data_IF_471390517078
#
_entry.id   IF_471390517078
#
_cell.length_a   1.000
_cell.length_b   1.000
_cell.length_c   1.000
_cell.angle_alpha   90.00
_cell.angle_beta   90.00
_cell.angle_gamma   90.00
#
_symmetry.space_group_name_H-M   'P 1'
#
loop_
_entity.id
_entity.type
_entity.pdbx_description
1 polymer ?
#
# COMPACT_ATOMS: atom_id res chain seq x y z
N UNK A 1 -7.94 23.53 -0.80
CA UNK A 1 -7.54 23.64 0.47
C UNK A 1 -7.12 22.33 0.50
N UNK A 2 -6.49 21.94 1.80
CA UNK A 2 -5.80 20.62 1.80
C UNK A 2 -7.24 19.81 2.56
N UNK A 3 -7.98 19.07 2.16
CA UNK A 3 -8.40 17.61 2.90
C UNK A 3 -7.35 16.66 3.86
N UNK A 4 -7.69 16.80 4.99
CA UNK A 4 -7.20 15.76 6.07
C UNK A 4 -7.71 14.76 6.39
N UNK A 5 -7.28 13.41 5.99
CA UNK A 5 -7.41 12.23 6.42
C UNK A 5 -6.61 11.05 7.65
N UNK A 6 -7.51 11.53 8.61
CA UNK A 6 -7.20 10.58 10.37
C UNK A 6 -7.59 9.92 10.12
N UNK A 7 -6.58 9.19 10.65
CA UNK A 7 -6.62 7.57 11.31
C UNK A 7 -5.96 7.37 13.11
N UNK A 8 -6.89 6.74 13.61
CA UNK A 8 -5.93 6.07 14.97
C UNK A 8 -4.92 5.29 15.45
N UNK A 9 -3.81 5.70 15.59
CA UNK A 9 -3.33 4.63 15.70
C UNK A 9 -3.33 3.51 16.93
N UNK A 10 -2.94 2.70 16.71
CA UNK A 10 -3.10 1.28 17.66
C UNK A 10 -2.30 1.53 19.01
N UNK A 11 -3.04 1.93 19.55
CA UNK A 11 -2.23 2.08 21.62
C UNK A 11 -1.35 1.25 21.96
N UNK A 12 -1.81 -0.20 21.62
CA UNK A 12 -1.13 -1.20 22.16
C UNK A 12 0.00 -1.60 21.38
N UNK A 13 0.62 -0.87 19.97
CA UNK A 13 1.76 -1.30 19.71
C UNK A 13 2.77 0.49 19.76
N UNK A 14 3.76 0.02 19.93
CA UNK A 14 4.72 1.17 19.68
C UNK A 14 5.25 1.45 18.31
N UNK A 15 4.49 0.99 17.66
CA UNK A 15 4.62 1.56 16.12
C UNK A 15 3.63 1.71 15.31
N UNK A 16 3.78 3.34 14.59
CA UNK A 16 2.77 3.66 13.44
C UNK A 16 1.68 2.68 12.70
N UNK A 17 0.77 1.96 13.50
CA UNK A 17 -0.29 0.60 13.10
C UNK A 17 -1.44 1.26 13.20
N UNK A 18 -2.22 1.66 12.11
CA UNK A 18 -3.53 1.72 12.14
C UNK A 18 -4.52 0.01 11.55
N UNK A 19 -5.83 0.76 12.30
CA UNK A 19 -6.62 -0.86 11.75
C UNK A 19 -7.64 -0.19 10.69
N UNK A 20 -8.00 -0.89 9.40
CA UNK A 20 -8.93 -0.59 8.42
C UNK A 20 -10.20 -1.06 9.02
N UNK A 21 -11.18 -0.79 9.57
CA UNK A 21 -12.14 -2.22 9.56
C UNK A 21 -12.88 -2.64 7.93
N UNK A 22 -13.06 -2.13 7.01
CA UNK A 22 -13.18 -2.15 5.99
C UNK A 22 -12.97 -3.37 5.09
N UNK A 23 -11.30 -3.48 5.78
CA UNK A 23 -10.66 -4.21 5.26
C UNK A 23 -9.88 -5.54 6.11
N UNK A 24 -11.38 -6.33 7.17
CA UNK A 24 -11.35 -7.33 7.38
C UNK A 24 -10.25 -7.02 9.03
N UNK A 25 -10.74 -5.70 9.27
CA UNK A 25 -10.05 -5.20 10.33
C UNK A 25 -8.13 -5.35 10.28
N UNK A 26 -7.58 -5.25 9.16
CA UNK A 26 -6.43 -5.29 8.39
C UNK A 26 -5.75 -4.57 9.45
N UNK A 27 -4.74 -5.07 10.57
CA UNK A 27 -3.83 -4.24 11.11
C UNK A 27 -2.52 -3.87 9.61
N UNK A 28 -2.50 -2.44 9.49
CA UNK A 28 -1.64 -1.80 8.61
C UNK A 28 -0.59 -1.25 9.40
N UNK A 29 1.10 -1.67 9.28
CA UNK A 29 1.62 -0.52 9.85
C UNK A 29 2.22 0.73 8.46
N UNK A 30 2.57 1.90 8.78
CA UNK A 30 2.91 2.87 8.08
C UNK A 30 4.29 2.74 8.22
N UNK A 31 5.39 2.00 7.27
CA UNK A 31 6.90 2.25 7.57
C UNK A 31 7.49 2.71 6.54
N UNK A 32 8.19 3.60 6.71
CA UNK A 32 9.21 4.56 6.11
C UNK A 32 10.15 4.22 5.62
N UNK A 33 10.55 2.86 6.23
CA UNK A 33 11.92 2.19 5.68
C UNK A 33 11.75 1.38 4.73
N UNK A 34 10.58 0.70 4.51
CA UNK A 34 9.76 -0.23 3.53
C UNK A 34 9.83 0.48 2.04
N UNK A 35 10.21 -0.27 1.03
CA UNK A 35 10.12 0.08 -0.28
C UNK A 35 8.92 -0.30 -1.33
N UNK A 36 8.35 -1.45 -0.51
CA UNK A 36 6.85 -2.13 -1.54
C UNK A 36 6.20 -2.20 -0.13
N UNK A 37 4.79 -2.32 -0.87
CA UNK A 37 3.75 -2.64 0.43
C UNK A 37 3.73 -4.36 0.22
N UNK A 38 3.54 -4.93 1.67
CA UNK A 38 4.03 -5.94 1.88
C UNK A 38 2.57 -6.50 2.67
N UNK A 39 2.03 -8.16 2.18
CA UNK A 39 0.85 -8.55 2.82
C UNK A 39 1.50 -10.11 3.50
N UNK A 40 1.15 -9.83 4.77
CA UNK A 40 2.12 -11.28 5.82
C UNK A 40 1.23 -11.70 5.88
N UNK A 41 -0.13 -11.80 6.20
CA UNK A 41 -1.18 -12.74 6.14
C UNK A 41 -1.83 -14.05 5.56
N UNK A 42 -2.04 -15.09 6.06
CA UNK A 42 -2.69 -15.85 4.75
C UNK A 42 -3.41 -15.46 3.43
N UNK A 43 -3.11 -15.71 2.43
CA UNK A 43 -3.46 -14.84 1.06
C UNK A 43 -4.94 -14.73 0.86
N UNK A 44 -5.56 -15.64 1.53
CA UNK A 44 -7.35 -15.59 1.36
C UNK A 44 -8.22 -14.50 1.74
N UNK A 45 -7.95 -13.73 2.46
CA UNK A 45 -8.19 -12.53 2.49
C UNK A 45 -8.21 -11.35 1.26
N UNK A 46 -6.72 -11.32 1.41
CA UNK A 46 -6.54 -10.57 0.08
C UNK A 46 -7.32 -10.56 -0.94
N UNK A 47 -7.30 -12.46 -1.94
CA UNK A 47 -8.05 -12.72 -3.07
C UNK A 47 -9.55 -12.26 -2.76
N UNK A 48 -9.85 -12.65 -1.72
CA UNK A 48 -11.53 -12.28 -1.06
C UNK A 48 -11.74 -10.34 -1.32
N UNK A 49 -10.89 -9.71 -1.77
CA UNK A 49 -10.85 -8.50 -2.02
C UNK A 49 -10.74 -8.38 -3.21
N UNK A 50 -10.75 -9.43 -3.88
CA UNK A 50 -10.37 -8.78 -5.56
C UNK A 50 -8.90 -9.02 -5.68
N UNK A 51 -7.66 -9.32 -5.00
CA UNK A 51 -6.52 -9.43 -5.76
C UNK A 51 -6.11 -10.36 -6.47
N UNK A 52 -5.11 -10.00 -7.63
CA UNK A 52 -5.16 -11.20 -8.78
C UNK A 52 -3.40 -11.07 -8.82
N UNK A 53 -3.14 -12.41 -8.74
CA UNK A 53 -1.75 -12.78 -9.04
C UNK A 53 -1.00 -12.51 -10.17
N UNK A 54 0.11 -11.88 -10.32
CA UNK A 54 0.83 -11.56 -11.78
C UNK A 54 1.86 -13.19 -11.58
N UNK A 55 2.50 -13.12 -12.96
CA UNK A 55 3.10 -13.96 -12.95
C UNK A 55 4.26 -13.10 -12.33
N UNK A 56 4.86 -13.20 -11.57
CA UNK A 56 6.17 -12.64 -11.00
C UNK A 56 6.63 -12.63 -9.82
N UNK A 57 7.77 -13.23 -9.22
CA UNK A 57 8.30 -13.60 -8.30
C UNK A 57 9.32 -11.87 -8.13
N UNK A 58 9.06 -11.73 -6.57
CA UNK A 58 10.25 -10.42 -6.12
C UNK A 58 10.88 -10.49 -5.43
N UNK A 59 12.07 -10.00 -5.18
CA UNK A 59 13.36 -10.51 -4.80
C UNK A 59 13.21 -9.22 -3.37
N UNK A 60 12.89 -10.39 -2.41
CA UNK A 60 12.48 -8.89 -1.20
C UNK A 60 14.19 -8.89 -0.26
N UNK A 61 15.09 -8.07 -0.18
CA UNK A 61 16.06 -7.76 1.06
C UNK A 61 15.55 -6.71 2.19
N UNK A 62 16.57 -7.24 3.45
CA UNK A 62 16.20 -6.37 4.59
C UNK A 62 17.60 -7.23 5.61
N UNK A 63 17.52 -5.92 6.51
CA UNK A 63 18.08 -6.54 7.50
C UNK A 63 18.17 -7.97 7.98
N UNK A 64 17.75 -8.74 7.85
CA UNK A 64 17.45 -10.28 8.37
C UNK A 64 17.98 -11.15 6.96
N UNK A 65 18.34 -10.82 5.58
CA UNK A 65 18.45 -11.36 4.69
C UNK A 65 17.62 -11.14 3.81
N UNK A 66 17.68 -12.28 2.17
CA UNK A 66 17.27 -11.75 1.45
C UNK A 66 16.24 -12.81 1.44
N UNK A 67 14.85 -12.80 0.70
CA UNK A 67 14.00 -13.65 0.37
C UNK A 67 12.82 -13.72 -0.79
N UNK A 68 12.15 -13.93 -1.14
CA UNK A 68 11.37 -14.38 -2.48
C UNK A 68 9.57 -13.63 -1.93
N UNK A 69 8.88 -13.36 -2.29
CA UNK A 69 7.51 -12.97 -1.93
C UNK A 69 6.56 -13.05 -3.53
N UNK A 70 5.12 -13.41 -3.73
CA UNK A 70 4.53 -13.50 -4.58
C UNK A 70 3.95 -11.88 -5.11
N UNK A 71 4.11 -11.44 -6.27
CA UNK A 71 3.05 -10.55 -6.69
C UNK A 71 1.84 -10.24 -6.99
N UNK A 72 1.08 -9.67 -6.45
CA UNK A 72 -0.33 -9.14 -6.96
C UNK A 72 -0.74 -8.15 -7.02
N UNK A 73 -2.11 -7.93 -7.29
CA UNK A 73 -2.51 -6.08 -7.43
C UNK A 73 -3.47 -6.43 -6.69
N UNK A 74 -4.23 -5.13 -6.00
CA UNK A 74 -5.36 -4.74 -5.40
C UNK A 74 -5.58 -3.74 -5.42
N UNK A 75 -6.88 -3.20 -5.57
CA UNK A 75 -7.81 -2.19 -5.56
C UNK A 75 -7.74 -1.89 -3.90
N UNK A 76 -7.21 -0.90 -3.58
CA UNK A 76 -6.80 -0.54 -1.85
C UNK A 76 -7.69 1.10 -1.48
N UNK A 77 -7.99 1.15 -0.45
CA UNK A 77 -8.63 2.46 -0.42
C UNK A 77 -7.95 2.89 1.40
N UNK A 78 -7.69 4.41 1.53
CA UNK A 78 -7.39 4.59 2.79
C UNK A 78 -8.55 6.36 2.63
N UNK A 79 -9.62 5.93 3.47
CA UNK A 79 -10.41 7.06 2.85
C UNK A 79 -10.61 7.80 1.55
N UNK A 80 -10.41 8.80 1.24
CA UNK A 80 -10.48 9.36 0.18
C UNK A 80 -9.39 9.26 -0.93
N UNK A 81 -8.49 8.64 -0.78
CA UNK A 81 -7.09 7.89 -1.09
C UNK A 81 -7.66 6.21 -1.87
N UNK A 82 -7.65 6.35 -3.29
CA UNK A 82 -7.94 5.61 -3.75
C UNK A 82 -6.57 5.12 -4.75
N UNK A 83 -6.19 4.29 -4.06
CA UNK A 83 -4.84 3.00 -4.84
C UNK A 83 -5.44 1.51 -5.58
N UNK A 84 -5.47 1.96 -7.40
CA UNK A 84 -6.29 1.21 -8.14
C UNK A 84 -4.88 0.55 -8.65
N UNK A 85 -4.88 -1.00 -8.47
CA UNK A 85 -3.94 -1.75 -8.71
C UNK A 85 -2.62 -1.66 -7.57
N UNK A 86 -2.91 -1.22 -6.58
CA UNK A 86 -1.76 -1.47 -6.05
C UNK A 86 -1.11 -2.55 -5.89
N UNK A 87 0.36 -2.71 -6.20
CA UNK A 87 1.36 -3.66 -6.45
C UNK A 87 1.34 -3.91 -4.69
N UNK A 88 1.06 -5.45 -4.46
CA UNK A 88 1.09 -5.90 -2.77
C UNK A 88 1.89 -7.37 -2.80
N UNK A 89 3.52 -7.39 -2.56
CA UNK A 89 4.46 -8.66 -1.89
C UNK A 89 3.30 -9.82 -1.66
N UNK A 90 3.63 -10.29 -1.47
CA UNK A 90 2.78 -11.63 -0.38
C UNK A 90 3.77 -12.72 0.25
N UNK A 91 4.21 -12.19 1.08
CA UNK A 91 4.81 -13.42 1.97
C UNK A 91 4.29 -13.75 2.94
N UNK A 92 3.73 -15.11 3.68
CA UNK A 92 3.12 -15.60 4.77
C UNK A 92 4.31 -15.40 6.19
N UNK A 93 3.99 -14.53 6.91
CA UNK A 93 5.25 -14.51 8.06
C UNK A 93 4.48 -15.35 9.58
N UNK A 94 4.18 -15.85 9.77
CA UNK A 94 3.84 -16.45 11.41
C UNK A 94 4.37 -15.75 12.24
N UNK A 95 4.68 -14.60 12.60
CA UNK A 95 5.14 -13.77 13.56
C UNK A 95 4.69 -12.67 13.39
N UNK A 96 3.79 -12.39 12.21
CA UNK A 96 3.96 -11.00 12.43
C UNK A 96 2.50 -10.24 12.93
N UNK A 97 2.56 -9.33 13.81
CA UNK A 97 1.57 -9.08 13.89
C UNK A 97 0.57 -8.13 13.06
N UNK A 98 1.13 -7.04 12.26
CA UNK A 98 0.96 -6.60 11.32
C UNK A 98 0.42 -7.48 9.90
N UNK A 99 -0.86 -7.08 9.14
CA UNK A 99 -1.24 -7.78 8.05
C UNK A 99 -0.66 -7.42 7.06
N UNK A 100 -0.45 -5.97 7.18
CA UNK A 100 0.27 -5.35 5.40
C UNK A 100 1.16 -4.36 6.06
N UNK A 101 2.25 -4.01 5.40
CA UNK A 101 3.12 -2.67 5.83
C UNK A 101 2.46 -1.75 4.19
N UNK A 102 2.66 -1.05 4.36
CA UNK A 102 2.66 0.02 3.27
C UNK A 102 3.50 1.12 3.85
N UNK A 103 5.04 1.30 2.68
CA UNK A 103 5.98 2.29 3.09
C UNK A 103 5.43 3.90 2.53
N UNK A 104 6.05 4.41 3.16
CA UNK A 104 5.72 5.93 3.00
C UNK A 104 5.68 6.46 1.78
N UNK A 105 6.53 5.71 0.97
CA UNK A 105 6.53 6.41 -0.73
C UNK A 105 5.43 6.34 -1.61
N UNK A 106 3.66 5.45 -0.70
CA UNK A 106 2.91 5.11 -1.53
C UNK A 106 1.91 6.97 -1.12
N UNK A 107 2.41 7.91 -0.28
CA UNK A 107 2.41 8.72 -0.12
C UNK A 107 2.85 9.62 -0.96
N UNK A 108 3.36 9.89 -1.80
CA UNK A 108 4.28 10.84 -2.84
C UNK A 108 3.76 11.72 -3.01
N UNK A 109 4.18 13.25 -3.00
CA UNK A 109 2.98 14.20 -3.26
C UNK A 109 1.66 14.32 -2.35
N UNK A 110 1.87 13.92 -1.26
CA UNK A 110 0.98 14.24 0.02
C UNK A 110 1.94 14.98 1.08
N UNK A 111 1.02 15.53 2.30
CA UNK A 111 1.94 15.30 3.51
C UNK A 111 1.35 14.71 4.46
N UNK A 112 1.98 13.54 5.30
CA UNK A 112 2.00 12.58 6.39
C UNK A 112 2.74 12.97 7.47
N UNK A 113 1.46 12.70 8.57
CA UNK A 113 2.48 12.85 9.95
C UNK A 113 1.99 12.16 11.03
N UNK A 114 2.92 11.01 11.42
CA UNK A 114 2.94 10.53 12.55
C UNK A 114 3.19 11.26 13.77
N UNK A 115 1.87 11.05 14.34
CA UNK A 115 1.19 11.82 16.03
C UNK A 115 1.82 10.92 16.99
N UNK A 116 3.06 10.59 17.46
CA UNK A 116 3.08 9.32 18.32
C UNK A 116 2.28 10.08 19.76
N UNK A 117 2.15 11.28 20.14
CA UNK A 117 1.73 12.03 21.41
C UNK A 117 0.21 12.04 21.12
N UNK A 118 -0.30 12.37 20.30
CA UNK A 118 -2.05 12.13 20.07
C UNK A 118 -2.69 10.98 19.37
N UNK A 119 -1.73 9.63 19.22
CA UNK A 119 -2.06 8.51 18.75
C UNK A 119 -2.43 8.31 17.14
N UNK A 120 -1.87 9.56 16.31
CA UNK A 120 -2.78 9.73 15.52
C UNK A 120 -1.41 9.43 13.87
N UNK A 121 -2.30 8.96 12.74
CA UNK A 121 -1.94 9.03 11.05
C UNK A 121 -2.50 10.29 10.93
N UNK A 122 -2.08 11.14 10.28
CA UNK A 122 -2.75 12.53 9.54
C UNK A 122 -2.23 12.32 7.97
N UNK A 123 -2.82 12.59 7.54
CA UNK A 123 -2.27 12.34 5.42
C UNK A 123 -3.45 13.25 5.30
N UNK A 124 -2.81 14.69 4.73
CA UNK A 124 -3.12 15.39 3.89
C UNK A 124 -3.35 16.03 2.56
N UNK A 125 -4.03 15.37 1.57
CA UNK A 125 -4.09 15.44 0.47
C UNK A 125 -5.18 16.92 -0.23
N UNK A 126 -4.99 17.22 -1.42
CA UNK A 126 -6.17 18.26 -2.11
C UNK A 126 -7.00 17.40 -2.10
N UNK A 127 -8.24 18.73 -2.41
CA UNK A 127 -9.83 18.89 -1.82
C UNK A 127 -9.97 17.23 -2.87
N UNK A 128 -9.31 17.21 -4.14
CA UNK A 128 -9.99 16.56 -4.98
C UNK A 128 -10.02 14.73 -4.61
N UNK A 129 -10.91 13.67 -4.84
CA UNK A 129 -10.49 12.32 -5.29
C UNK A 129 -9.34 12.06 -6.07
N UNK A 130 -8.44 10.87 -5.52
CA UNK A 130 -7.57 10.28 -5.80
C UNK A 130 -7.28 9.48 -6.42
N UNK A 131 -7.16 8.90 -7.60
CA UNK A 131 -6.92 7.63 -8.17
C UNK A 131 -5.79 7.24 -8.63
N UNK A 132 -4.88 6.63 -7.71
CA UNK A 132 -3.17 6.43 -7.78
C UNK A 132 -2.83 5.14 -8.85
N UNK A 133 -2.25 4.97 -9.55
CA UNK A 133 -1.63 4.04 -10.07
C UNK A 133 -0.06 3.87 -10.03
N UNK A 134 0.71 2.80 -9.47
CA UNK A 134 1.60 2.61 -8.40
C UNK A 134 2.47 1.40 -9.64
N UNK A 135 3.63 1.50 -9.87
CA UNK A 135 4.26 0.61 -10.52
C UNK A 135 5.88 -0.15 -9.70
N UNK A 136 5.98 -1.47 -10.39
CA UNK A 136 7.36 -2.01 -9.81
C UNK A 136 8.15 -1.34 -10.74
N UNK A 137 9.60 -1.16 -10.29
CA UNK A 137 10.80 -0.88 -11.64
C UNK A 137 11.85 -0.79 -11.41
N UNK A 138 13.14 -1.33 -11.35
CA UNK A 138 14.18 -0.74 -11.58
C UNK A 138 14.94 -1.53 -12.35
N UNK A 139 16.24 -1.01 -13.03
CA UNK A 139 16.92 -1.26 -14.62
C UNK A 139 17.86 -2.72 -13.93
N UNK A 140 17.75 -2.67 -12.21
CA UNK A 140 19.22 -3.66 -11.78
C UNK A 140 18.52 -4.88 -10.76
N UNK A 141 17.21 -5.14 -11.19
CA UNK A 141 16.66 -5.60 -10.08
C UNK A 141 16.01 -5.34 -8.69
N UNK A 142 16.18 -4.20 -8.28
CA UNK A 142 15.85 -3.88 -6.88
C UNK A 142 14.22 -3.51 -7.00
N UNK A 143 13.82 -4.07 -5.87
CA UNK A 143 12.23 -3.77 -6.64
C UNK A 143 11.60 -2.06 -5.46
N UNK A 144 11.73 -1.55 -6.31
CA UNK A 144 11.34 -0.09 -5.60
C UNK A 144 9.49 -0.13 -6.39
N UNK A 145 8.85 0.98 -5.40
CA UNK A 145 7.38 0.82 -6.09
C UNK A 145 8.05 3.05 -6.60
N UNK A 146 6.95 3.66 -7.46
CA UNK A 146 6.91 4.45 -7.88
C UNK A 146 5.65 5.16 -8.01
N UNK A 147 5.50 6.43 -8.19
CA UNK A 147 3.57 6.78 -8.65
C UNK A 147 3.77 6.98 -9.75
N UNK A 148 3.26 6.24 -10.82
CA UNK A 148 3.26 5.92 -12.48
C UNK A 148 2.55 7.19 -12.59
N UNK A 149 0.94 7.21 -12.08
CA UNK A 149 -0.26 8.26 -12.45
C UNK A 149 -1.23 8.60 -11.71
N UNK A 150 -1.64 10.03 -11.82
CA UNK A 150 -2.85 10.10 -10.84
C UNK A 150 -3.65 10.69 -11.31
N UNK A 151 -4.84 9.97 -11.13
CA UNK A 151 -6.23 10.52 -11.93
C UNK A 151 -7.39 11.43 -10.88
N UNK A 152 -7.76 12.12 -11.12
CA UNK A 152 -8.95 13.02 -10.47
C UNK A 152 -10.63 12.02 -10.66
N UNK A 153 -10.66 11.11 -11.93
CA UNK A 153 -11.97 10.05 -11.99
C UNK A 153 -11.14 8.86 -11.49
N UNK A 154 -12.52 8.01 -11.30
CA UNK A 154 -12.62 6.41 -11.67
C UNK A 154 -12.28 6.06 -12.85
N UNK A 155 -12.78 6.27 -13.96
CA UNK A 155 -13.30 6.23 -15.11
C UNK A 155 -11.73 6.48 -16.14
N UNK A 156 -11.04 7.68 -15.62
CA UNK A 156 -9.50 7.89 -16.06
C UNK A 156 -8.77 7.04 -15.57
N UNK A 157 -8.71 6.16 -14.47
CA UNK A 157 -7.81 5.13 -14.03
C UNK A 157 -7.94 4.20 -14.78
N UNK A 158 -9.44 3.68 -14.77
CA UNK A 158 -9.00 2.23 -15.06
C UNK A 158 -9.36 1.94 -17.02
N UNK A 159 -8.99 3.55 -17.94
CA UNK A 159 -9.03 3.43 -18.93
C UNK A 159 -7.34 3.31 -19.16
N UNK A 160 -6.85 4.46 -18.46
CA UNK A 160 -5.05 3.93 -19.11
C UNK A 160 -4.92 2.51 -18.29
N UNK A 161 -5.44 1.92 -17.48
CA UNK A 161 -4.80 0.68 -17.14
C UNK A 161 -5.15 -0.33 -18.11
N UNK A 162 -6.46 -0.69 -18.90
CA UNK A 162 -6.64 -1.44 -19.95
C UNK A 162 -6.41 -0.95 -21.04
N UNK A 163 -5.32 -0.04 -20.93
CA UNK A 163 -4.87 0.72 -22.54
C UNK A 163 -3.68 -0.37 -22.25
N UNK A 164 -2.81 -0.68 -21.03
CA UNK A 164 -1.45 -1.07 -20.90
C UNK A 164 -1.63 -2.68 -20.32
N UNK A 165 -2.57 -3.04 -20.26
CA UNK A 165 -2.52 -4.65 -20.51
C UNK A 165 -2.61 -5.45 -21.82
N UNK A 166 -2.82 -4.40 -23.09
CA UNK A 166 -3.05 -4.60 -24.55
C UNK A 166 -1.79 -4.67 -25.07
N UNK A 167 -0.49 -3.60 -24.44
CA UNK A 167 0.77 -4.08 -24.82
C UNK A 167 1.91 -5.11 -24.20
#
# INVERSE_FOLDING_TARGET
MLKEEIYNLDTKENSPVIVLPWFYNCRVLIDTGATLPMWLKSITPLKLKGAVKENQTVNLNGVGGSSTGDLYRVNFDMGNIHFKNLPIVHKEISVADAYMILPATLFEGMIYEIDNISHRLKIRVDDKEYYRDFRIKDKSGIPYIYLANTYETKEDAEADYKYNEIL
#
